data_IF_073279505814
#
_entry.id   IF_073279505814
#
_cell.length_a   1.000
_cell.length_b   1.000
_cell.length_c   1.000
_cell.angle_alpha   90.00
_cell.angle_beta   90.00
_cell.angle_gamma   90.00
#
_symmetry.space_group_name_H-M   'P 1'
#
loop_
_entity.id
_entity.type
_entity.pdbx_description
1 polymer ?
2 non-polymer ?
3 water ?
#
# COMPACT_ATOMS: atom_id res chain seq x y z
N UNK A 1 -0.42 10.47 -19.36
CA UNK A 1 -1.36 11.33 -18.58
C UNK A 1 -0.94 12.80 -18.54
N UNK A 2 -1.29 13.51 -17.46
CA UNK A 2 -0.96 14.92 -17.31
C UNK A 2 0.20 15.17 -16.36
N UNK A 3 1.21 15.88 -16.84
CA UNK A 3 2.41 16.20 -16.05
C UNK A 3 2.56 17.71 -15.83
N UNK A 4 3.06 18.10 -14.66
CA UNK A 4 3.27 19.51 -14.31
C UNK A 4 4.77 19.81 -14.22
N UNK A 5 5.16 21.03 -14.59
CA UNK A 5 6.57 21.40 -14.59
C UNK A 5 7.25 21.75 -13.28
N UNK A 6 6.53 22.39 -12.36
CA UNK A 6 7.13 22.79 -11.11
C UNK A 6 7.36 21.69 -10.08
N UNK A 7 7.55 20.46 -10.54
CA UNK A 7 7.74 19.34 -9.63
C UNK A 7 8.88 18.38 -9.97
N UNK A 8 9.37 17.72 -8.94
CA UNK A 8 10.43 16.72 -9.06
C UNK A 8 9.71 15.38 -8.83
N UNK A 9 10.00 14.41 -9.69
CA UNK A 9 9.33 13.12 -9.62
C UNK A 9 10.17 11.89 -9.27
N UNK A 10 9.47 10.81 -8.98
CA UNK A 10 10.07 9.53 -8.64
C UNK A 10 9.52 8.47 -9.62
N UNK A 11 10.36 7.48 -9.97
CA UNK A 11 9.99 6.40 -10.88
C UNK A 11 8.73 5.66 -10.42
N UNK A 12 8.51 5.63 -9.11
CA UNK A 12 7.35 4.96 -8.54
C UNK A 12 6.11 5.85 -8.61
N UNK A 13 6.21 6.91 -9.40
CA UNK A 13 5.14 7.88 -9.65
C UNK A 13 4.72 8.87 -8.57
N UNK A 14 5.59 9.13 -7.62
CA UNK A 14 5.29 10.12 -6.58
C UNK A 14 5.94 11.43 -6.99
N UNK A 15 5.39 12.53 -6.52
CA UNK A 15 5.93 13.86 -6.82
C UNK A 15 6.23 14.62 -5.55
N UNK A 16 7.12 15.59 -5.66
CA UNK A 16 7.52 16.41 -4.53
C UNK A 16 7.38 17.87 -4.95
N UNK A 17 7.18 18.73 -3.98
CA UNK A 17 7.04 20.15 -4.23
C UNK A 17 7.85 20.82 -3.14
N UNK A 18 8.95 21.45 -3.54
CA UNK A 18 9.84 22.14 -2.60
C UNK A 18 9.38 23.59 -2.51
N UNK A 19 9.26 24.09 -1.29
CA UNK A 19 8.82 25.45 -1.05
C UNK A 19 9.50 25.99 0.20
N UNK A 20 10.67 26.57 0.00
CA UNK A 20 11.42 27.13 1.11
C UNK A 20 12.13 26.07 1.94
N UNK A 21 11.42 25.51 2.90
CA UNK A 21 11.99 24.49 3.77
C UNK A 21 11.00 23.36 4.05
N UNK A 22 10.07 23.15 3.13
CA UNK A 22 9.07 22.09 3.24
C UNK A 22 8.77 21.44 1.91
N UNK A 23 8.46 20.15 1.96
CA UNK A 23 8.16 19.41 0.76
C UNK A 23 6.77 18.81 0.87
N UNK A 24 5.98 18.94 -0.19
CA UNK A 24 4.64 18.37 -0.23
C UNK A 24 4.76 17.17 -1.17
N UNK A 25 4.33 16.01 -0.67
CA UNK A 25 4.39 14.76 -1.43
C UNK A 25 2.99 14.25 -1.77
N UNK A 26 2.89 13.56 -2.90
CA UNK A 26 1.64 12.98 -3.36
C UNK A 26 1.97 12.04 -4.51
N UNK A 27 0.94 11.55 -5.21
CA UNK A 27 1.17 10.68 -6.35
C UNK A 27 0.67 11.38 -7.62
N UNK A 28 1.35 11.11 -8.73
CA UNK A 28 1.01 11.71 -10.02
C UNK A 28 -0.33 11.32 -10.62
N UNK A 29 -0.67 11.98 -11.73
CA UNK A 29 -1.92 11.71 -12.42
C UNK A 29 -1.84 10.39 -13.13
N UNK A 30 -0.66 10.05 -13.64
CA UNK A 30 -0.45 8.78 -14.35
C UNK A 30 -0.73 7.65 -13.37
N UNK A 31 -0.31 7.86 -12.12
CA UNK A 31 -0.47 6.89 -11.06
C UNK A 31 -1.94 6.58 -10.76
N UNK A 32 -2.74 7.62 -10.53
CA UNK A 32 -4.15 7.44 -10.20
C UNK A 32 -4.95 6.90 -11.38
N UNK A 33 -4.53 7.30 -12.58
CA UNK A 33 -5.18 6.88 -13.81
C UNK A 33 -4.98 5.38 -13.96
N UNK A 34 -3.83 4.90 -13.51
CA UNK A 34 -3.52 3.47 -13.59
C UNK A 34 -4.10 2.70 -12.41
N UNK A 35 -4.16 3.35 -11.24
CA UNK A 35 -4.71 2.69 -10.07
C UNK A 35 -6.20 2.44 -10.17
N UNK A 36 -6.90 3.35 -10.83
CA UNK A 36 -8.34 3.24 -10.95
C UNK A 36 -8.93 3.98 -9.76
N UNK A 37 -10.23 3.87 -9.56
CA UNK A 37 -10.88 4.56 -8.45
C UNK A 37 -10.20 4.25 -7.11
N UNK A 38 -9.68 5.30 -6.47
CA UNK A 38 -9.04 5.16 -5.18
C UNK A 38 -10.12 5.14 -4.11
N UNK A 39 -10.11 4.10 -3.29
CA UNK A 39 -11.10 3.94 -2.24
C UNK A 39 -10.61 4.08 -0.79
N UNK A 40 -9.30 4.21 -0.60
CA UNK A 40 -8.77 4.36 0.74
C UNK A 40 -7.31 4.79 0.73
N UNK A 41 -6.93 5.59 1.72
CA UNK A 41 -5.56 6.06 1.82
C UNK A 41 -5.07 5.92 3.25
N UNK A 42 -3.95 5.23 3.41
CA UNK A 42 -3.35 5.03 4.73
C UNK A 42 -2.11 5.90 4.78
N UNK A 43 -2.17 6.95 5.58
CA UNK A 43 -1.05 7.90 5.72
C UNK A 43 -0.29 7.71 7.03
N UNK A 44 0.97 8.16 7.08
CA UNK A 44 1.81 8.06 8.28
C UNK A 44 1.42 9.05 9.38
N UNK A 45 2.11 8.98 10.50
CA UNK A 45 1.84 9.84 11.64
C UNK A 45 2.80 11.02 11.71
N UNK A 46 2.31 12.19 12.18
CA UNK A 46 3.16 13.38 12.30
C UNK A 46 4.31 13.12 13.28
N UNK A 47 5.46 13.69 12.98
CA UNK A 47 6.65 13.51 13.81
C UNK A 47 7.53 12.37 13.34
N UNK A 48 6.93 11.42 12.61
CA UNK A 48 7.64 10.25 12.09
C UNK A 48 8.56 10.62 10.93
N UNK A 49 9.69 9.91 10.85
CA UNK A 49 10.67 10.16 9.79
C UNK A 49 10.49 9.27 8.57
N UNK A 50 10.45 9.89 7.39
CA UNK A 50 10.33 9.12 6.17
C UNK A 50 11.73 9.05 5.57
N UNK A 51 11.98 7.99 4.82
CA UNK A 51 13.28 7.80 4.19
C UNK A 51 13.13 7.69 2.68
N UNK A 52 14.10 8.26 1.95
CA UNK A 52 14.09 8.23 0.50
C UNK A 52 14.05 6.77 0.01
N UNK A 53 13.01 6.45 -0.76
CA UNK A 53 12.86 5.10 -1.28
C UNK A 53 12.04 4.12 -0.47
N UNK A 54 11.77 4.43 0.79
CA UNK A 54 10.97 3.55 1.64
C UNK A 54 9.50 3.97 1.71
N UNK A 55 8.62 3.00 1.93
CA UNK A 55 7.20 3.28 1.98
C UNK A 55 6.76 4.01 3.23
N UNK A 56 5.87 4.99 3.06
CA UNK A 56 5.34 5.77 4.18
C UNK A 56 3.85 5.55 4.36
N UNK A 57 3.19 5.12 3.29
CA UNK A 57 1.76 4.88 3.35
C UNK A 57 1.31 4.03 2.19
N UNK A 58 0.01 3.98 1.99
CA UNK A 58 -0.55 3.19 0.90
C UNK A 58 -1.85 3.78 0.38
N UNK A 59 -2.13 3.46 -0.87
CA UNK A 59 -3.32 3.89 -1.57
C UNK A 59 -3.98 2.61 -2.04
N UNK A 60 -5.26 2.46 -1.75
CA UNK A 60 -6.00 1.28 -2.18
C UNK A 60 -6.99 1.67 -3.23
N UNK A 61 -7.09 0.85 -4.27
CA UNK A 61 -8.04 1.10 -5.35
C UNK A 61 -9.04 -0.03 -5.28
N UNK A 62 -9.95 -0.05 -6.24
CA UNK A 62 -10.95 -1.10 -6.30
C UNK A 62 -10.27 -2.42 -6.68
N UNK A 63 -9.08 -2.35 -7.29
CA UNK A 63 -8.36 -3.59 -7.63
C UNK A 63 -7.28 -3.97 -6.63
N UNK A 64 -6.44 -3.01 -6.24
CA UNK A 64 -5.36 -3.34 -5.34
C UNK A 64 -4.80 -2.32 -4.34
N UNK A 65 -3.82 -2.79 -3.57
CA UNK A 65 -3.11 -2.02 -2.57
C UNK A 65 -1.79 -1.60 -3.22
N UNK A 66 -1.56 -0.30 -3.22
CA UNK A 66 -0.36 0.27 -3.82
C UNK A 66 0.41 1.09 -2.78
N UNK A 67 1.56 0.57 -2.36
CA UNK A 67 2.41 1.25 -1.39
C UNK A 67 3.15 2.44 -2.00
N UNK A 68 3.02 3.60 -1.37
CA UNK A 68 3.68 4.80 -1.87
C UNK A 68 5.00 5.05 -1.17
N UNK A 69 6.05 5.14 -1.98
CA UNK A 69 7.41 5.38 -1.49
C UNK A 69 7.73 6.86 -1.40
N UNK A 70 8.35 7.25 -0.29
CA UNK A 70 8.71 8.63 -0.09
C UNK A 70 9.85 8.97 -1.04
N UNK A 71 9.65 10.00 -1.89
CA UNK A 71 10.66 10.45 -2.85
C UNK A 71 11.93 11.00 -2.21
N UNK A 72 11.82 11.46 -0.96
CA UNK A 72 12.96 11.99 -0.19
C UNK A 72 12.80 11.69 1.29
N UNK A 73 13.80 12.08 2.09
CA UNK A 73 13.77 11.86 3.54
C UNK A 73 13.36 13.13 4.29
N UNK A 74 12.93 12.93 5.53
CA UNK A 74 12.51 14.04 6.36
C UNK A 74 11.58 13.62 7.49
N UNK A 75 11.11 14.61 8.23
CA UNK A 75 10.20 14.33 9.33
C UNK A 75 8.82 14.79 8.86
N UNK A 76 7.81 13.96 9.10
CA UNK A 76 6.46 14.33 8.71
C UNK A 76 5.97 15.38 9.68
N UNK A 77 5.56 16.52 9.15
CA UNK A 77 5.05 17.60 9.97
C UNK A 77 3.55 17.69 9.76
N UNK A 78 3.11 17.36 8.54
CA UNK A 78 1.71 17.43 8.19
C UNK A 78 1.22 16.24 7.39
N UNK A 79 -0.07 15.96 7.54
CA UNK A 79 -0.73 14.85 6.86
C UNK A 79 -2.13 15.30 6.41
N UNK A 80 -2.49 14.97 5.17
CA UNK A 80 -3.81 15.33 4.65
C UNK A 80 -4.87 14.42 5.25
N UNK A 81 -5.43 14.83 6.38
CA UNK A 81 -6.46 14.06 7.08
C UNK A 81 -7.77 14.03 6.32
N UNK A 82 -7.89 14.89 5.31
CA UNK A 82 -9.09 14.94 4.50
C UNK A 82 -9.21 13.74 3.57
N UNK A 83 -8.08 13.07 3.33
CA UNK A 83 -8.07 11.90 2.45
C UNK A 83 -8.78 10.70 3.05
N UNK A 84 -8.82 10.62 4.39
CA UNK A 84 -9.51 9.51 5.06
C UNK A 84 -10.99 9.58 4.74
N UNK A 85 -11.51 10.81 4.69
CA UNK A 85 -12.90 11.04 4.38
C UNK A 85 -13.19 10.99 2.88
N UNK A 86 -12.36 11.66 2.10
CA UNK A 86 -12.52 11.68 0.65
C UNK A 86 -11.32 11.12 -0.11
N UNK A 87 -11.17 9.79 -0.13
CA UNK A 87 -10.04 9.15 -0.82
C UNK A 87 -10.03 9.50 -2.31
N UNK A 88 -11.19 9.89 -2.82
CA UNK A 88 -11.32 10.22 -4.23
C UNK A 88 -10.53 11.41 -4.73
N UNK A 89 -10.15 12.31 -3.81
CA UNK A 89 -9.37 13.49 -4.18
C UNK A 89 -8.08 13.12 -4.90
N UNK A 90 -7.63 11.89 -4.71
CA UNK A 90 -6.43 11.41 -5.35
C UNK A 90 -6.71 11.32 -6.85
N UNK A 91 -7.87 10.78 -7.20
CA UNK A 91 -8.25 10.64 -8.61
C UNK A 91 -8.59 11.99 -9.25
N UNK A 92 -9.35 12.81 -8.52
CA UNK A 92 -9.79 14.11 -9.04
C UNK A 92 -8.79 15.26 -8.99
N UNK A 93 -7.94 15.27 -7.96
CA UNK A 93 -6.97 16.36 -7.79
C UNK A 93 -5.64 15.79 -7.26
N UNK A 94 -4.97 14.92 -8.06
CA UNK A 94 -3.71 14.31 -7.65
C UNK A 94 -2.59 15.29 -7.28
N UNK A 95 -2.49 16.39 -8.00
CA UNK A 95 -1.43 17.35 -7.74
C UNK A 95 -1.75 18.47 -6.76
N UNK A 96 -3.03 18.74 -6.53
CA UNK A 96 -3.41 19.82 -5.62
C UNK A 96 -3.98 19.31 -4.29
N UNK A 97 -5.26 18.92 -4.29
CA UNK A 97 -5.94 18.44 -3.09
C UNK A 97 -5.61 17.00 -2.72
N UNK A 98 -5.05 16.26 -3.67
CA UNK A 98 -4.67 14.89 -3.43
C UNK A 98 -3.32 14.80 -2.74
N UNK A 99 -2.87 15.89 -2.11
CA UNK A 99 -1.59 15.84 -1.42
C UNK A 99 -1.69 14.88 -0.25
N UNK A 100 -0.63 14.10 -0.04
CA UNK A 100 -0.61 13.13 1.02
C UNK A 100 0.06 13.61 2.28
N UNK A 101 1.33 14.02 2.17
CA UNK A 101 2.06 14.51 3.34
C UNK A 101 2.93 15.75 3.07
N UNK A 102 3.36 16.38 4.16
CA UNK A 102 4.24 17.54 4.12
C UNK A 102 5.40 17.19 5.05
N UNK A 103 6.62 17.26 4.50
CA UNK A 103 7.82 16.88 5.24
C UNK A 103 8.88 17.97 5.36
N UNK A 104 9.74 17.82 6.36
CA UNK A 104 10.87 18.72 6.58
C UNK A 104 12.02 17.97 5.96
N UNK A 105 12.45 18.34 4.74
CA UNK A 105 13.57 17.62 4.10
C UNK A 105 14.81 17.58 4.99
N UNK A 106 15.23 16.36 5.33
CA UNK A 106 16.42 16.16 6.16
C UNK A 106 17.73 16.08 5.33
N UNK A 107 17.59 15.78 4.04
CA UNK A 107 18.72 15.67 3.11
C UNK A 107 18.26 16.29 1.78
N UNK A 108 18.10 17.62 1.75
CA UNK A 108 17.65 18.39 0.58
C UNK A 108 18.20 18.06 -0.80
N UNK A 109 19.52 17.92 -0.91
CA UNK A 109 20.16 17.61 -2.20
C UNK A 109 19.67 16.30 -2.86
N UNK A 110 18.90 15.51 -2.12
CA UNK A 110 18.34 14.26 -2.64
C UNK A 110 17.43 14.62 -3.82
N UNK A 111 17.02 15.89 -3.88
CA UNK A 111 16.16 16.41 -4.94
C UNK A 111 16.87 16.43 -6.30
N UNK A 112 18.20 16.37 -6.28
CA UNK A 112 18.99 16.37 -7.51
C UNK A 112 18.77 15.04 -8.25
N UNK A 113 18.68 13.94 -7.48
CA UNK A 113 18.46 12.60 -8.01
C UNK A 113 17.06 12.44 -8.60
N UNK A 114 16.19 13.40 -8.29
CA UNK A 114 14.80 13.36 -8.77
C UNK A 114 14.63 13.89 -10.19
N UNK A 115 13.79 13.19 -10.94
CA UNK A 115 13.49 13.54 -12.32
C UNK A 115 12.65 14.79 -12.41
N UNK A 116 12.62 15.39 -13.60
CA UNK A 116 11.83 16.58 -13.83
C UNK A 116 10.62 16.16 -14.64
N UNK A 117 9.84 17.14 -15.10
CA UNK A 117 8.63 16.85 -15.88
C UNK A 117 8.92 16.11 -17.17
N UNK A 118 9.85 16.64 -17.96
CA UNK A 118 10.24 16.05 -19.25
C UNK A 118 10.86 14.67 -19.04
N UNK A 119 11.73 14.57 -18.03
CA UNK A 119 12.38 13.31 -17.70
C UNK A 119 11.32 12.27 -17.31
N UNK A 120 10.36 12.69 -16.48
CA UNK A 120 9.28 11.82 -16.03
C UNK A 120 8.36 11.40 -17.17
N UNK A 121 8.03 12.34 -18.06
CA UNK A 121 7.15 12.05 -19.18
C UNK A 121 7.76 10.96 -20.06
N UNK A 122 9.06 11.09 -20.35
CA UNK A 122 9.77 10.09 -21.17
C UNK A 122 9.68 8.78 -20.41
N UNK A 123 9.90 8.85 -19.09
CA UNK A 123 9.84 7.66 -18.27
C UNK A 123 8.47 7.00 -18.39
N UNK A 124 7.40 7.76 -18.15
CA UNK A 124 6.06 7.21 -18.24
C UNK A 124 5.79 6.64 -19.62
N UNK A 125 6.43 7.19 -20.65
CA UNK A 125 6.26 6.69 -22.00
C UNK A 125 6.90 5.32 -22.15
N UNK A 126 8.12 5.18 -21.62
CA UNK A 126 8.87 3.93 -21.68
C UNK A 126 8.15 2.79 -20.99
N UNK A 127 7.60 3.08 -19.82
CA UNK A 127 6.88 2.10 -19.03
C UNK A 127 5.58 1.68 -19.71
N UNK A 128 4.88 2.64 -20.31
CA UNK A 128 3.63 2.36 -21.01
C UNK A 128 3.91 1.58 -22.30
N UNK A 129 5.06 1.86 -22.92
CA UNK A 129 5.48 1.22 -24.17
C UNK A 129 5.96 -0.23 -24.00
N UNK A 130 6.35 -0.59 -22.79
CA UNK A 130 6.81 -1.95 -22.51
C UNK A 130 5.60 -2.88 -22.46
N UNK A 131 4.58 -2.53 -23.25
CA UNK A 131 3.33 -3.27 -23.37
C UNK A 131 2.61 -2.81 -24.64
N UNK B 1 -19.04 -12.47 -0.50
CA UNK B 1 -17.65 -12.62 0.04
C UNK B 1 -17.69 -13.07 1.48
N UNK B 2 -17.00 -14.16 1.77
CA UNK B 2 -16.96 -14.69 3.13
C UNK B 2 -15.99 -13.89 4.01
N UNK B 3 -16.40 -13.68 5.27
CA UNK B 3 -15.61 -12.98 6.26
C UNK B 3 -15.71 -13.76 7.57
N UNK B 4 -14.62 -14.42 7.95
CA UNK B 4 -14.58 -15.23 9.18
C UNK B 4 -14.62 -14.40 10.48
N UNK B 5 -15.35 -14.92 11.46
CA UNK B 5 -15.56 -14.26 12.74
C UNK B 5 -14.36 -14.15 13.69
N UNK B 6 -13.44 -15.11 13.63
CA UNK B 6 -12.30 -15.07 14.54
C UNK B 6 -11.04 -14.35 14.08
N UNK B 7 -11.11 -13.72 12.93
CA UNK B 7 -9.97 -13.01 12.37
C UNK B 7 -10.07 -11.50 12.50
N UNK B 8 -8.93 -10.84 12.53
CA UNK B 8 -8.87 -9.39 12.60
C UNK B 8 -8.49 -8.95 11.19
N UNK B 9 -8.85 -7.73 10.80
CA UNK B 9 -8.53 -7.27 9.45
C UNK B 9 -7.88 -5.90 9.33
N UNK B 10 -7.05 -5.75 8.31
CA UNK B 10 -6.36 -4.49 8.02
C UNK B 10 -7.17 -3.89 6.87
N UNK B 11 -7.38 -2.56 6.88
CA UNK B 11 -8.15 -1.98 5.77
C UNK B 11 -7.56 -2.32 4.39
N UNK B 12 -6.28 -2.66 4.38
CA UNK B 12 -5.59 -3.04 3.15
C UNK B 12 -5.96 -4.46 2.69
N UNK B 13 -6.95 -5.04 3.36
CA UNK B 13 -7.49 -6.36 3.07
C UNK B 13 -6.67 -7.60 3.40
N UNK B 14 -5.94 -7.54 4.50
CA UNK B 14 -5.17 -8.69 4.98
C UNK B 14 -5.84 -9.13 6.28
N UNK B 15 -5.80 -10.43 6.56
CA UNK B 15 -6.39 -10.96 7.78
C UNK B 15 -5.32 -11.50 8.71
N UNK B 16 -5.65 -11.63 9.99
CA UNK B 16 -4.68 -12.15 10.95
C UNK B 16 -5.32 -13.15 11.88
N UNK B 17 -4.76 -14.36 11.91
CA UNK B 17 -5.26 -15.40 12.79
C UNK B 17 -4.24 -15.55 13.91
N UNK B 18 -4.60 -15.10 15.11
CA UNK B 18 -3.68 -15.20 16.22
C UNK B 18 -3.96 -16.41 17.11
N UNK B 19 -3.03 -17.36 17.09
CA UNK B 19 -3.10 -18.58 17.87
C UNK B 19 -1.75 -18.81 18.53
N UNK B 20 -1.76 -18.89 19.85
CA UNK B 20 -0.51 -19.07 20.58
C UNK B 20 0.35 -17.85 20.36
N UNK B 21 1.66 -18.04 20.22
CA UNK B 21 2.56 -16.91 20.00
C UNK B 21 2.84 -16.77 18.49
N UNK B 22 1.95 -17.36 17.68
CA UNK B 22 2.08 -17.34 16.22
C UNK B 22 0.89 -16.64 15.58
N UNK B 23 1.16 -15.73 14.63
CA UNK B 23 0.09 -15.05 13.93
C UNK B 23 0.22 -15.38 12.44
N UNK B 24 -0.89 -15.80 11.83
CA UNK B 24 -0.89 -16.15 10.42
C UNK B 24 -1.52 -15.04 9.59
N UNK B 25 -0.85 -14.65 8.51
CA UNK B 25 -1.36 -13.61 7.64
C UNK B 25 -1.63 -14.06 6.21
N UNK B 26 -2.71 -13.53 5.64
CA UNK B 26 -3.12 -13.84 4.29
C UNK B 26 -3.99 -12.73 3.72
N UNK B 27 -4.47 -12.94 2.49
CA UNK B 27 -5.33 -12.01 1.78
C UNK B 27 -6.79 -12.42 2.02
N UNK B 28 -7.71 -11.45 2.11
CA UNK B 28 -9.12 -11.78 2.34
C UNK B 28 -9.81 -12.34 1.09
N UNK B 29 -11.04 -12.80 1.26
CA UNK B 29 -11.83 -13.35 0.17
C UNK B 29 -12.16 -12.19 -0.79
N UNK B 30 -12.46 -11.04 -0.20
CA UNK B 30 -12.76 -9.82 -0.92
C UNK B 30 -11.56 -9.46 -1.80
N UNK B 31 -10.37 -9.51 -1.20
CA UNK B 31 -9.15 -9.18 -1.91
C UNK B 31 -8.90 -10.08 -3.11
N UNK B 32 -9.02 -11.39 -2.94
CA UNK B 32 -8.77 -12.29 -4.06
C UNK B 32 -9.80 -12.11 -5.15
N UNK B 33 -11.06 -11.91 -4.74
CA UNK B 33 -12.16 -11.73 -5.67
C UNK B 33 -11.99 -10.50 -6.55
N UNK B 34 -11.62 -9.38 -5.94
CA UNK B 34 -11.42 -8.13 -6.66
C UNK B 34 -10.12 -8.08 -7.48
N UNK B 35 -9.16 -8.95 -7.14
CA UNK B 35 -7.89 -8.98 -7.84
C UNK B 35 -7.85 -9.85 -9.09
N UNK B 36 -8.65 -10.92 -9.08
CA UNK B 36 -8.68 -11.84 -10.20
C UNK B 36 -7.78 -13.03 -9.90
N UNK B 37 -7.75 -14.01 -10.80
CA UNK B 37 -6.93 -15.22 -10.63
C UNK B 37 -5.47 -14.86 -10.38
N UNK B 38 -4.95 -15.28 -9.23
CA UNK B 38 -3.57 -15.00 -8.90
C UNK B 38 -2.67 -15.94 -9.69
N UNK B 39 -1.73 -15.35 -10.42
CA UNK B 39 -0.82 -16.12 -11.24
C UNK B 39 0.59 -16.18 -10.66
N UNK B 40 0.92 -15.19 -9.83
CA UNK B 40 2.24 -15.12 -9.20
C UNK B 40 2.14 -14.55 -7.80
N UNK B 41 2.94 -15.09 -6.89
CA UNK B 41 2.98 -14.68 -5.50
C UNK B 41 4.43 -14.50 -5.01
N UNK B 42 4.73 -13.31 -4.50
CA UNK B 42 6.08 -13.01 -4.01
C UNK B 42 6.02 -12.98 -2.48
N UNK B 43 6.82 -13.84 -1.85
CA UNK B 43 6.85 -13.96 -0.39
C UNK B 43 8.18 -13.62 0.23
N UNK B 44 8.20 -13.30 1.53
CA UNK B 44 9.44 -12.97 2.22
C UNK B 44 10.20 -14.26 2.50
N UNK B 45 11.17 -14.17 3.39
CA UNK B 45 11.98 -15.31 3.76
C UNK B 45 11.97 -15.40 5.29
N UNK B 46 12.02 -16.61 5.86
CA UNK B 46 12.03 -16.75 7.32
C UNK B 46 13.29 -16.15 7.91
N UNK B 47 13.15 -15.52 9.07
CA UNK B 47 14.28 -14.91 9.74
C UNK B 47 14.27 -13.40 9.55
N UNK B 48 13.50 -12.96 8.56
CA UNK B 48 13.33 -11.54 8.22
C UNK B 48 12.15 -10.96 9.04
N UNK B 49 12.23 -9.69 9.42
CA UNK B 49 11.15 -9.09 10.19
C UNK B 49 10.15 -8.37 9.31
N UNK B 50 8.94 -8.19 9.82
CA UNK B 50 7.86 -7.46 9.13
C UNK B 50 7.33 -6.38 10.06
N UNK B 51 6.89 -5.26 9.48
CA UNK B 51 6.39 -4.13 10.24
C UNK B 51 4.97 -3.76 9.83
N UNK B 52 4.14 -3.45 10.81
CA UNK B 52 2.75 -3.07 10.55
C UNK B 52 2.67 -1.91 9.55
N UNK B 53 1.88 -2.12 8.49
CA UNK B 53 1.71 -1.11 7.46
C UNK B 53 2.71 -1.16 6.32
N UNK B 54 3.80 -1.92 6.51
CA UNK B 54 4.83 -2.08 5.50
C UNK B 54 4.58 -3.36 4.70
N UNK B 55 4.74 -3.27 3.38
CA UNK B 55 4.57 -4.41 2.51
C UNK B 55 5.62 -5.48 2.75
N UNK B 56 5.25 -6.74 2.58
CA UNK B 56 6.16 -7.87 2.80
C UNK B 56 6.22 -8.81 1.60
N UNK B 57 5.13 -8.86 0.85
CA UNK B 57 5.07 -9.68 -0.33
C UNK B 57 4.27 -8.93 -1.36
N UNK B 58 3.65 -9.67 -2.28
CA UNK B 58 2.83 -9.06 -3.31
C UNK B 58 2.17 -10.13 -4.16
N UNK B 59 0.91 -9.92 -4.50
CA UNK B 59 0.21 -10.87 -5.34
C UNK B 59 -0.06 -10.27 -6.72
N UNK B 60 0.22 -11.05 -7.75
CA UNK B 60 0.03 -10.61 -9.11
C UNK B 60 -0.98 -11.49 -9.84
N UNK B 61 -1.91 -10.83 -10.54
CA UNK B 61 -2.93 -11.49 -11.35
C UNK B 61 -2.78 -10.84 -12.74
N UNK B 62 -3.53 -11.32 -13.74
CA UNK B 62 -3.43 -10.74 -15.08
C UNK B 62 -4.08 -9.36 -15.06
N UNK B 63 -4.96 -9.16 -14.08
CA UNK B 63 -5.69 -7.93 -13.91
C UNK B 63 -4.90 -6.86 -13.17
N UNK B 64 -4.17 -7.25 -12.11
CA UNK B 64 -3.37 -6.30 -11.33
C UNK B 64 -2.31 -6.93 -10.44
N UNK B 65 -1.51 -6.04 -9.88
CA UNK B 65 -0.40 -6.34 -8.96
C UNK B 65 -0.71 -5.58 -7.68
N UNK B 66 -0.79 -6.30 -6.57
CA UNK B 66 -1.13 -5.68 -5.31
C UNK B 66 -0.12 -5.90 -4.21
N UNK B 67 0.28 -4.83 -3.55
CA UNK B 67 1.21 -4.91 -2.44
C UNK B 67 0.49 -5.54 -1.25
N UNK B 68 1.16 -6.46 -0.57
CA UNK B 68 0.59 -7.12 0.59
C UNK B 68 1.38 -6.66 1.82
N UNK B 69 0.69 -5.93 2.69
CA UNK B 69 1.30 -5.37 3.92
C UNK B 69 0.98 -6.16 5.18
N UNK B 70 1.89 -6.13 6.13
CA UNK B 70 1.70 -6.85 7.38
C UNK B 70 0.83 -6.06 8.35
N UNK B 71 -0.27 -6.66 8.83
CA UNK B 71 -1.18 -6.00 9.77
C UNK B 71 -0.50 -5.65 11.10
N UNK B 72 0.55 -6.40 11.43
CA UNK B 72 1.31 -6.20 12.66
C UNK B 72 2.81 -6.42 12.43
N UNK B 73 3.61 -6.15 13.46
CA UNK B 73 5.06 -6.30 13.38
C UNK B 73 5.54 -7.59 14.07
N UNK B 74 6.68 -8.09 13.63
CA UNK B 74 7.21 -9.31 14.23
C UNK B 74 8.18 -9.98 13.29
N UNK B 75 8.70 -11.14 13.66
CA UNK B 75 9.65 -11.84 12.79
C UNK B 75 9.02 -13.01 12.08
N UNK B 76 9.24 -13.09 10.77
CA UNK B 76 8.71 -14.17 9.96
C UNK B 76 9.33 -15.49 10.40
N UNK B 77 8.50 -16.47 10.76
CA UNK B 77 9.02 -17.77 11.19
C UNK B 77 8.76 -18.86 10.17
N UNK B 78 7.77 -18.63 9.31
CA UNK B 78 7.40 -19.58 8.27
C UNK B 78 6.68 -18.88 7.13
N UNK B 79 6.83 -19.43 5.92
CA UNK B 79 6.21 -18.89 4.73
C UNK B 79 5.58 -20.06 3.98
N UNK B 80 4.50 -19.78 3.23
CA UNK B 80 3.79 -20.82 2.48
C UNK B 80 4.41 -21.12 1.10
N UNK B 81 5.40 -22.00 1.12
CA UNK B 81 6.16 -22.43 -0.06
C UNK B 81 5.31 -23.07 -1.16
N UNK B 82 4.20 -23.69 -0.76
CA UNK B 82 3.33 -24.32 -1.72
C UNK B 82 2.53 -23.31 -2.54
N UNK B 83 2.70 -22.04 -2.22
CA UNK B 83 1.98 -20.98 -2.92
C UNK B 83 2.56 -20.63 -4.30
N UNK B 84 3.90 -20.65 -4.43
CA UNK B 84 4.54 -20.31 -5.70
C UNK B 84 4.31 -21.33 -6.81
N UNK B 85 3.75 -22.48 -6.45
CA UNK B 85 3.45 -23.50 -7.44
C UNK B 85 1.95 -23.62 -7.62
N UNK B 86 1.22 -23.14 -6.64
CA UNK B 86 -0.24 -23.18 -6.66
C UNK B 86 -0.79 -21.82 -6.20
N UNK B 87 -0.43 -20.73 -6.92
CA UNK B 87 -0.89 -19.37 -6.60
C UNK B 87 -2.40 -19.24 -6.48
N UNK B 88 -3.10 -20.09 -7.21
CA UNK B 88 -4.56 -20.11 -7.21
C UNK B 88 -5.14 -20.39 -5.83
N UNK B 89 -4.34 -20.98 -4.93
CA UNK B 89 -4.79 -21.28 -3.58
C UNK B 89 -5.32 -20.04 -2.88
N UNK B 90 -4.74 -18.89 -3.19
CA UNK B 90 -5.17 -17.60 -2.62
C UNK B 90 -6.59 -17.29 -3.11
N UNK B 91 -6.91 -17.71 -4.33
CA UNK B 91 -8.23 -17.49 -4.90
C UNK B 91 -9.24 -18.49 -4.32
N UNK B 92 -8.84 -19.76 -4.29
CA UNK B 92 -9.69 -20.85 -3.81
C UNK B 92 -9.84 -21.01 -2.30
N UNK B 93 -8.75 -20.86 -1.56
CA UNK B 93 -8.78 -21.03 -0.10
C UNK B 93 -8.09 -19.88 0.63
N UNK B 94 -8.52 -18.64 0.38
CA UNK B 94 -7.93 -17.44 0.99
C UNK B 94 -7.60 -17.48 2.48
N UNK B 95 -8.42 -18.16 3.27
CA UNK B 95 -8.21 -18.23 4.72
C UNK B 95 -7.46 -19.45 5.27
N UNK B 96 -7.46 -20.55 4.54
CA UNK B 96 -6.78 -21.76 5.00
C UNK B 96 -5.49 -22.07 4.25
N UNK B 97 -5.60 -22.74 3.10
CA UNK B 97 -4.42 -23.10 2.32
C UNK B 97 -3.79 -21.92 1.60
N UNK B 98 -4.53 -20.82 1.52
CA UNK B 98 -4.05 -19.60 0.89
C UNK B 98 -3.23 -18.71 1.83
N UNK B 99 -3.07 -19.13 3.09
CA UNK B 99 -2.29 -18.37 4.07
C UNK B 99 -0.89 -18.09 3.50
N UNK B 100 -0.38 -16.89 3.75
CA UNK B 100 0.92 -16.49 3.19
C UNK B 100 2.13 -16.60 4.08
N UNK B 101 2.07 -16.02 5.28
CA UNK B 101 3.19 -16.09 6.22
C UNK B 101 2.73 -16.30 7.66
N UNK B 102 3.66 -16.68 8.52
CA UNK B 102 3.38 -16.89 9.94
C UNK B 102 4.45 -16.13 10.69
N UNK B 103 4.04 -15.34 11.68
CA UNK B 103 4.99 -14.54 12.44
C UNK B 103 4.86 -14.63 13.95
N UNK B 104 5.86 -14.10 14.65
CA UNK B 104 5.86 -14.03 16.10
C UNK B 104 5.68 -12.55 16.38
N UNK B 105 4.50 -12.15 16.89
CA UNK B 105 4.25 -10.74 17.19
C UNK B 105 5.29 -10.09 18.09
N UNK B 106 5.57 -8.82 17.82
CA UNK B 106 6.54 -8.03 18.57
C UNK B 106 5.81 -7.12 19.54
N UNK B 107 4.64 -6.65 19.10
CA UNK B 107 3.79 -5.76 19.88
C UNK B 107 2.32 -6.17 19.70
N UNK B 108 1.89 -7.22 20.42
CA UNK B 108 0.53 -7.76 20.36
C UNK B 108 -0.58 -6.70 20.45
N UNK B 109 -0.24 -5.52 20.97
CA UNK B 109 -1.18 -4.41 21.11
C UNK B 109 -1.66 -3.86 19.77
N UNK B 110 -0.88 -4.08 18.72
CA UNK B 110 -1.25 -3.60 17.39
C UNK B 110 -2.52 -4.27 16.92
N UNK B 111 -2.81 -5.44 17.48
CA UNK B 111 -4.01 -6.18 17.13
C UNK B 111 -5.28 -5.46 17.55
N UNK B 112 -5.13 -4.36 18.26
CA UNK B 112 -6.29 -3.63 18.71
C UNK B 112 -6.78 -2.59 17.70
N UNK B 113 -5.87 -2.01 16.92
CA UNK B 113 -6.28 -1.01 15.92
C UNK B 113 -6.91 -1.64 14.69
N UNK B 114 -6.65 -2.94 14.50
CA UNK B 114 -7.20 -3.68 13.36
C UNK B 114 -8.71 -3.78 13.44
N UNK B 115 -9.33 -4.18 12.34
CA UNK B 115 -10.78 -4.30 12.28
C UNK B 115 -11.35 -5.67 12.64
N UNK B 116 -12.52 -5.64 13.28
CA UNK B 116 -13.20 -6.87 13.62
C UNK B 116 -13.93 -7.32 12.37
N UNK B 117 -14.41 -8.56 12.35
CA UNK B 117 -15.13 -9.09 11.19
C UNK B 117 -16.29 -8.19 10.76
N UNK B 118 -17.04 -7.72 11.75
CA UNK B 118 -18.19 -6.86 11.51
C UNK B 118 -17.79 -5.56 10.81
N UNK B 119 -16.86 -4.80 11.39
CA UNK B 119 -16.42 -3.54 10.79
C UNK B 119 -15.81 -3.76 9.42
N UNK B 120 -15.06 -4.85 9.25
CA UNK B 120 -14.45 -5.14 7.98
C UNK B 120 -15.50 -5.27 6.89
N UNK B 121 -16.54 -6.05 7.17
CA UNK B 121 -17.62 -6.24 6.21
C UNK B 121 -18.30 -4.94 5.84
N UNK B 122 -18.52 -4.06 6.82
CA UNK B 122 -19.16 -2.79 6.51
C UNK B 122 -18.19 -1.86 5.77
N UNK B 123 -16.91 -2.02 6.07
CA UNK B 123 -15.85 -1.22 5.43
C UNK B 123 -15.79 -1.61 3.97
N UNK B 124 -15.93 -2.89 3.70
CA UNK B 124 -15.90 -3.38 2.32
C UNK B 124 -17.11 -2.92 1.53
N UNK B 125 -18.20 -2.61 2.25
CA UNK B 125 -19.43 -2.12 1.64
C UNK B 125 -19.31 -0.64 1.29
N UNK B 126 -18.52 0.07 2.10
CA UNK B 126 -18.26 1.48 1.87
C UNK B 126 -17.42 1.59 0.59
N UNK B 127 -16.45 0.70 0.44
CA UNK B 127 -15.57 0.72 -0.73
C UNK B 127 -16.22 0.33 -2.04
N UNK B 128 -17.10 -0.66 -1.99
CA UNK B 128 -17.78 -1.15 -3.19
C UNK B 128 -18.97 -0.28 -3.62
N UNK B 129 -19.46 0.55 -2.71
CA UNK B 129 -20.58 1.44 -3.03
C UNK B 129 -20.16 2.49 -4.07
N UNK B 130 -21.12 3.07 -4.75
CA UNK B 130 -20.82 4.09 -5.75
C UNK B 130 -20.45 5.39 -5.05
N UNK B 131 -19.52 6.12 -5.65
CA UNK B 131 -19.04 7.38 -5.10
C UNK B 131 -19.02 8.45 -6.20
X LIG C 1 -3.76 -1.71 -10.63
X LIG C 1 -4.14 -1.18 -9.59
X LIG C 1 -2.31 -2.13 -10.76
X LIG C 1 -1.36 -1.13 -10.07
X LIG C 1 -1.18 0.14 -10.90
X LIG C 1 -0.18 1.10 -10.27
X LIG C 1 0.48 2.06 -11.27
X LIG C 1 1.21 1.28 -12.37
X LIG C 1 2.03 2.17 -13.29
X LIG C 1 2.69 1.32 -14.73
X LIG C 1 1.50 3.34 -10.53
X LIG D 1 -10.53 -4.96 -11.97
X LIG D 1 -10.80 -3.87 -12.48
X LIG D 1 -11.41 -5.53 -10.85
X LIG D 1 -12.40 -4.51 -10.30
X LIG D 1 -13.30 -5.11 -9.23
X LIG D 1 -14.38 -4.13 -8.79
X LIG D 1 -15.45 -4.71 -7.85
X LIG D 1 -16.01 -6.02 -8.44
X LIG D 1 -17.00 -6.75 -7.54
X LIG D 1 -17.57 -8.33 -8.22
X LIG D 1 -16.73 -3.50 -7.33
#
# INVERSE_FOLDING_TARGET
>A
SNVLDGLKYAPSHEWVKHEGSVATIGITDHAQDHLGEVVFVELPEPGVSVTKGKGFGAVESVKATSDVNSPISGEVIEVNTGLTGKPGLINSSPYEDGWMIKIKPTSPDELESLLGAKEYTKFCEEEDAAH
>B
SNVLDGLKYAPSHEWVKHEGSVATIGITDHAQDHLGEVVFVELPEPGVSVTKGKGFGAVESVKATSDVNSPISGEVIEVNTGLTGKPGLINSSPYEDGWMIKIKPTSPDELESLLGAKEYTKFCEEEDAAH
>C hetero
1 RED C1 O1 C2 C3 C4 C5 C6 C7 C8 S8 S6
>D hetero
1 RED C1 O1 C2 C3 C4 C5 C6 C7 C8 S8 S6
#
